data_IF_337102451566
#
_entry.id   IF_337102451566
#
_cell.length_a   1.000
_cell.length_b   1.000
_cell.length_c   1.000
_cell.angle_alpha   90.00
_cell.angle_beta   90.00
_cell.angle_gamma   90.00
#
_symmetry.space_group_name_H-M   'P 1'
#
loop_
_entity.id
_entity.type
_entity.pdbx_description
1 polymer ?
#
# COMPACT_ATOMS: atom_id res chain seq x y z
N UNK A 1 -3.08 -32.61 47.66
CA UNK A 1 -3.17 -32.42 46.22
C UNK A 1 -2.69 -31.79 45.45
N UNK A 2 -1.86 -31.41 45.04
CA UNK A 2 -0.86 -30.39 44.36
C UNK A 2 -1.31 -30.36 43.09
N UNK A 3 -2.47 -30.08 42.22
CA UNK A 3 -3.16 -30.27 40.91
C UNK A 3 -3.01 -28.67 40.94
N UNK A 4 -3.00 -27.81 41.54
CA UNK A 4 -2.62 -26.83 40.95
C UNK A 4 -1.65 -25.93 40.46
N UNK A 5 -0.39 -27.27 40.22
CA UNK A 5 0.57 -26.94 40.03
C UNK A 5 0.70 -27.96 38.14
N UNK A 6 -0.18 -28.53 38.16
CA UNK A 6 -0.65 -29.17 36.76
C UNK A 6 -1.46 -27.90 35.89
N UNK A 7 -1.59 -26.67 36.24
CA UNK A 7 -2.14 -25.48 35.23
C UNK A 7 -0.86 -26.05 33.78
N UNK A 8 -1.46 -25.83 32.72
CA UNK A 8 -0.81 -25.98 31.38
C UNK A 8 0.14 -24.89 31.09
N UNK A 9 -0.21 -23.93 31.49
CA UNK A 9 0.55 -22.45 31.69
C UNK A 9 0.92 -21.50 32.35
N UNK A 10 2.20 -20.66 32.47
CA UNK A 10 2.86 -20.27 33.46
C UNK A 10 2.35 -19.04 33.67
N UNK A 11 2.12 -18.24 34.60
CA UNK A 11 1.80 -17.12 34.69
C UNK A 11 2.50 -16.26 34.22
N UNK A 12 3.79 -16.63 35.01
CA UNK A 12 5.37 -15.47 34.69
C UNK A 12 5.13 -15.45 33.31
N UNK A 13 5.12 -16.32 32.31
CA UNK A 13 5.20 -16.40 30.55
C UNK A 13 3.96 -15.33 30.07
N UNK A 14 2.93 -15.03 31.24
CA UNK A 14 1.48 -13.76 30.59
C UNK A 14 2.53 -12.85 30.80
N UNK A 15 3.02 -12.36 32.39
CA UNK A 15 3.52 -10.95 32.54
C UNK A 15 4.61 -10.87 31.86
N UNK A 16 5.37 -11.48 31.34
CA UNK A 16 6.82 -11.16 30.32
C UNK A 16 5.99 -10.14 28.73
N UNK A 17 4.75 -11.41 28.45
CA UNK A 17 4.22 -11.35 27.01
C UNK A 17 3.78 -10.13 27.35
N UNK A 18 2.57 -9.44 28.64
CA UNK A 18 2.02 -8.07 28.77
C UNK A 18 3.16 -7.33 28.57
N UNK A 19 4.46 -6.96 29.76
CA UNK A 19 5.46 -6.40 29.15
C UNK A 19 5.74 -6.02 27.98
N UNK A 20 5.75 -7.18 27.11
CA UNK A 20 6.21 -6.92 25.48
C UNK A 20 5.13 -6.19 25.07
N UNK A 21 3.65 -6.15 25.48
CA UNK A 21 2.65 -5.36 24.70
C UNK A 21 2.65 -3.52 25.56
N UNK A 22 4.08 -3.11 26.04
CA UNK A 22 4.61 -2.25 26.13
C UNK A 22 5.26 -1.06 24.98
N UNK A 23 5.55 -2.58 23.84
CA UNK A 23 6.27 -1.99 22.54
C UNK A 23 5.38 -1.41 21.79
N UNK A 24 5.68 -0.20 21.18
CA UNK A 24 5.05 0.55 20.64
C UNK A 24 3.81 0.38 20.22
N UNK A 25 2.40 0.18 20.14
CA UNK A 25 1.53 0.12 18.67
C UNK A 25 2.03 0.27 17.33
N UNK A 26 1.88 -0.99 16.77
CA UNK A 26 2.26 -0.35 15.20
C UNK A 26 1.67 0.83 14.49
N UNK A 27 0.78 1.50 14.98
CA UNK A 27 -0.15 2.44 14.57
C UNK A 27 0.92 3.68 15.11
N UNK A 28 1.55 3.60 16.42
CA UNK A 28 2.26 5.19 16.89
C UNK A 28 3.77 4.88 15.61
N UNK A 29 3.96 3.58 15.07
CA UNK A 29 5.26 3.46 14.44
C UNK A 29 4.95 3.95 13.01
N UNK A 30 3.57 4.40 12.95
CA UNK A 30 2.50 4.72 11.39
C UNK A 30 2.96 6.75 11.40
N UNK A 31 2.40 7.18 12.23
CA UNK A 31 2.72 7.99 12.71
C UNK A 31 4.07 8.54 12.86
N UNK A 32 5.04 8.10 13.45
CA UNK A 32 6.64 8.19 13.25
C UNK A 32 6.98 8.23 11.33
N UNK A 33 6.02 7.79 10.72
CA UNK A 33 6.17 7.74 9.22
C UNK A 33 5.76 9.25 8.57
N UNK A 34 5.59 9.77 9.91
CA UNK A 34 5.10 11.60 8.75
C UNK A 34 6.28 12.40 9.43
N UNK A 35 7.61 11.36 9.88
CA UNK A 35 8.57 12.16 9.96
C UNK A 35 9.53 12.41 8.80
N UNK A 36 9.52 13.44 7.78
CA UNK A 36 9.85 12.98 7.35
C UNK A 36 11.62 12.43 6.86
N UNK A 37 12.40 11.78 7.13
CA UNK A 37 13.37 11.03 7.08
C UNK A 37 13.47 11.43 5.52
N UNK A 38 14.50 12.60 5.26
CA UNK A 38 14.63 12.65 4.00
C UNK A 38 15.46 11.13 3.03
N UNK A 39 14.11 10.80 1.87
CA UNK A 39 15.07 9.70 1.52
C UNK A 39 15.75 10.11 0.48
N UNK A 40 16.78 9.64 0.63
CA UNK A 40 17.70 9.60 -0.22
C UNK A 40 17.42 9.80 -1.86
N UNK A 41 18.07 11.34 -2.48
CA UNK A 41 17.51 10.99 -4.11
C UNK A 41 18.36 9.95 -4.40
N UNK A 42 19.40 9.46 -4.76
CA UNK A 42 19.59 7.82 -5.09
C UNK A 42 19.35 7.34 -5.39
N UNK A 43 18.06 6.86 -4.68
CA UNK A 43 16.91 5.95 -4.12
C UNK A 43 16.01 6.45 -4.56
N UNK A 44 15.27 7.34 -4.46
CA UNK A 44 14.39 7.76 -5.79
C UNK A 44 14.64 8.10 -7.28
N UNK A 45 16.33 8.28 -7.69
CA UNK A 45 16.31 8.37 -9.03
C UNK A 45 16.53 6.86 -9.34
N UNK A 46 16.92 5.71 -8.43
CA UNK A 46 17.02 4.69 -8.88
C UNK A 46 15.73 3.65 -9.00
N UNK A 47 14.65 3.89 -8.28
CA UNK A 47 13.66 3.91 -8.29
C UNK A 47 12.63 4.25 -9.36
N UNK A 48 13.23 5.45 -10.34
CA UNK A 48 12.55 5.96 -11.14
C UNK A 48 12.89 5.84 -12.62
N UNK A 49 14.28 5.11 -12.50
CA UNK A 49 14.48 4.11 -13.27
C UNK A 49 14.47 2.64 -13.86
N UNK A 50 14.15 2.17 -12.56
CA UNK A 50 13.19 1.09 -12.45
C UNK A 50 12.27 0.68 -13.05
N UNK A 51 11.30 1.50 -12.64
CA UNK A 51 9.95 1.88 -13.51
C UNK A 51 10.18 2.14 -14.71
N UNK A 52 10.68 1.96 -15.32
CA UNK A 52 11.02 2.30 -16.84
C UNK A 52 12.03 0.45 -17.65
N UNK A 53 12.23 -0.20 -16.20
CA UNK A 53 13.25 -1.49 -17.13
C UNK A 53 11.94 -2.49 -16.98
N UNK A 54 12.67 -3.38 -16.64
CA UNK A 54 11.77 -4.88 -17.09
C UNK A 54 10.51 -5.34 -15.62
N UNK A 55 9.91 -6.41 -15.74
CA UNK A 55 8.69 -6.47 -14.95
C UNK A 55 9.42 -6.49 -13.20
N UNK A 56 10.42 -6.71 -13.01
CA UNK A 56 11.29 -7.24 -11.72
C UNK A 56 11.30 -6.08 -11.52
N UNK A 57 12.29 -5.39 -12.37
CA UNK A 57 12.68 -4.10 -11.97
C UNK A 57 11.02 -2.69 -11.34
N UNK A 58 10.59 -2.71 -12.15
CA UNK A 58 8.86 -2.00 -12.01
C UNK A 58 8.57 -2.22 -10.88
N UNK A 59 8.48 -3.97 -10.09
CA UNK A 59 7.73 -4.06 -8.95
C UNK A 59 8.94 -3.39 -7.99
N UNK A 60 10.36 -3.53 -8.10
CA UNK A 60 11.28 -2.71 -7.07
C UNK A 60 10.88 -1.39 -7.23
N UNK A 61 10.88 -0.75 -7.88
CA UNK A 61 10.73 0.75 -8.17
C UNK A 61 9.11 1.23 -8.06
N UNK A 62 8.08 0.01 -7.85
CA UNK A 62 6.98 0.27 -7.27
C UNK A 62 6.65 0.56 -5.82
N UNK A 63 7.70 -0.51 -5.18
CA UNK A 63 7.71 -0.14 -3.76
C UNK A 63 8.07 0.66 -2.92
N UNK A 64 8.99 1.69 -3.85
CA UNK A 64 9.59 2.75 -3.26
C UNK A 64 8.21 3.68 -3.39
N UNK A 65 7.76 3.94 -4.79
CA UNK A 65 6.59 4.79 -4.49
C UNK A 65 4.96 4.61 -3.69
N UNK A 66 5.48 3.12 -3.51
CA UNK A 66 4.18 2.65 -2.72
C UNK A 66 4.22 3.47 -0.86
N UNK A 67 5.44 3.77 -0.68
CA UNK A 67 5.83 4.48 0.72
C UNK A 67 6.24 5.57 0.48
N UNK A 68 7.09 6.42 -0.60
CA UNK A 68 7.44 7.24 -0.77
C UNK A 68 6.74 8.46 -1.80
N UNK A 69 6.23 9.89 -1.34
CA UNK A 69 5.82 10.49 -2.50
C UNK A 69 6.69 11.30 -3.22
N UNK A 70 6.58 11.08 -4.43
CA UNK A 70 7.85 11.95 -5.68
C UNK A 70 6.78 12.47 -7.02
N UNK A 71 6.49 13.36 -7.02
CA UNK A 71 5.67 13.74 -8.31
C UNK A 71 6.10 13.27 -9.42
N UNK A 72 7.29 12.83 -9.68
CA UNK A 72 8.22 12.71 -10.97
C UNK A 72 8.03 10.72 -11.35
N UNK A 73 7.45 10.51 -10.23
CA UNK A 73 6.90 8.92 -10.64
C UNK A 73 5.65 9.01 -11.33
N UNK A 74 4.48 9.86 -10.79
CA UNK A 74 3.66 10.03 -11.59
C UNK A 74 3.14 9.82 -12.84
N UNK A 75 4.00 9.91 -14.30
CA UNK A 75 3.94 10.05 -15.79
C UNK A 75 4.69 8.28 -15.58
N UNK A 76 5.37 8.04 -14.83
CA UNK A 76 5.60 6.37 -14.81
C UNK A 76 5.13 5.54 -14.58
N UNK A 77 3.88 5.70 -13.16
CA UNK A 77 3.17 5.01 -12.82
C UNK A 77 1.85 4.85 -13.84
N UNK A 78 1.66 5.70 -14.57
CA UNK A 78 0.30 5.72 -15.19
C UNK A 78 0.23 4.68 -16.19
N UNK A 79 1.00 4.20 -17.02
CA UNK A 79 1.37 3.50 -17.99
C UNK A 79 1.41 2.30 -17.43
N UNK A 80 1.79 1.75 -16.08
CA UNK A 80 1.58 0.62 -15.91
C UNK A 80 0.33 -0.16 -14.82
N UNK A 81 -0.33 0.80 -14.87
CA UNK A 81 -2.39 0.61 -14.87
C UNK A 81 -2.63 -0.02 -16.46
N UNK A 82 -2.11 -0.16 -17.07
CA UNK A 82 -2.07 -0.78 -18.48
C UNK A 82 -1.60 -2.55 -18.03
N UNK A 83 -0.70 -2.85 -17.33
CA UNK A 83 -0.08 -4.35 -17.38
C UNK A 83 -0.63 -5.01 -17.55
N UNK A 84 -0.08 -6.06 -18.28
CA UNK A 84 -1.11 -7.50 -18.52
C UNK A 84 -0.84 -8.49 -17.17
N UNK A 85 -0.22 -8.22 -15.94
CA UNK A 85 0.42 -8.39 -14.72
C UNK A 85 -0.27 -7.75 -13.78
N UNK A 86 -1.59 -8.59 -13.06
CA UNK A 86 -2.31 -8.28 -12.26
C UNK A 86 -1.44 -7.83 -10.58
N UNK A 87 -0.50 -8.12 -9.92
CA UNK A 87 0.80 -7.80 -9.41
C UNK A 87 1.00 -6.22 -9.40
N UNK A 88 1.92 -6.20 -10.65
CA UNK A 88 2.19 -4.94 -11.21
C UNK A 88 1.14 -3.73 -11.50
N UNK A 89 -0.35 -3.61 -11.88
CA UNK A 89 -1.43 -3.26 -11.90
C UNK A 89 -1.91 -2.46 -10.00
N UNK A 90 -1.90 -4.19 -9.36
CA UNK A 90 -2.50 -3.47 -7.73
C UNK A 90 -1.10 -2.75 -7.34
N UNK A 91 0.27 -3.01 -7.57
CA UNK A 91 1.28 -2.26 -6.80
C UNK A 91 1.33 -0.86 -7.44
N UNK A 92 0.86 -0.31 -8.91
CA UNK A 92 0.81 0.68 -9.63
C UNK A 92 -0.50 1.51 -9.02
N UNK A 93 -1.12 0.92 -8.71
CA UNK A 93 -2.84 1.62 -8.32
C UNK A 93 -2.48 1.91 -6.80
N UNK A 94 -1.65 1.36 -5.95
CA UNK A 94 -1.27 1.44 -4.64
C UNK A 94 -0.27 3.20 -4.30
N UNK A 95 0.75 2.72 -5.37
CA UNK A 95 1.63 3.86 -5.46
C UNK A 95 1.42 5.49 -6.12
N UNK A 96 0.06 5.24 -6.78
CA UNK A 96 -0.33 6.39 -7.29
C UNK A 96 -2.14 6.89 -5.93
N UNK A 97 -2.11 5.75 -5.23
CA UNK A 97 -2.60 6.10 -3.60
C UNK A 97 -1.93 7.06 -3.08
N UNK A 98 -0.65 6.99 -2.88
CA UNK A 98 0.77 7.32 -2.22
C UNK A 98 0.92 8.87 -3.18
N UNK A 99 1.20 8.34 -4.47
CA UNK A 99 1.17 10.05 -5.16
C UNK A 99 0.38 10.04 -5.99
N UNK A 100 -0.71 10.50 -6.04
CA UNK A 100 -2.50 11.05 -6.35
C UNK A 100 -1.97 11.57 -7.39
N UNK A 101 -2.60 11.89 -8.97
CA UNK A 101 -2.00 12.19 -9.98
C UNK A 101 -3.35 12.34 -10.61
N UNK A 102 -4.29 13.43 -10.99
CA UNK A 102 -5.46 13.69 -11.30
C UNK A 102 -5.58 13.25 -12.65
N UNK A 103 -4.16 13.07 -13.16
CA UNK A 103 -4.47 12.89 -14.87
C UNK A 103 -4.73 11.48 -15.01
N UNK A 104 -4.59 10.61 -13.76
CA UNK A 104 -4.65 9.09 -13.57
C UNK A 104 -5.71 8.73 -13.20
N UNK A 105 -6.72 9.50 -12.77
CA UNK A 105 -7.95 9.46 -12.19
C UNK A 105 -9.18 8.51 -13.08
N UNK A 106 -9.33 9.22 -14.19
CA UNK A 106 -9.99 8.46 -15.48
C UNK A 106 -9.68 6.93 -15.73
N UNK A 107 -8.77 6.81 -15.72
CA UNK A 107 -8.33 5.30 -15.90
C UNK A 107 -8.23 4.48 -14.51
N UNK A 108 -7.96 4.86 -13.35
CA UNK A 108 -8.39 4.11 -12.00
C UNK A 108 -9.69 4.06 -11.96
N UNK A 109 -10.58 4.69 -12.27
CA UNK A 109 -11.84 4.64 -12.17
C UNK A 109 -12.10 3.75 -13.66
N UNK A 110 -11.94 3.77 -14.63
CA UNK A 110 -12.52 2.87 -15.82
C UNK A 110 -11.51 1.56 -15.04
N UNK A 111 -10.26 1.04 -14.55
CA UNK A 111 -9.69 0.08 -14.11
C UNK A 111 -11.20 -0.80 -12.49
N UNK A 112 -11.45 0.44 -11.87
CA UNK A 112 -12.52 -0.10 -11.08
C UNK A 112 -13.73 -0.73 -11.35
N UNK A 113 -14.29 -0.65 -12.62
CA UNK A 113 -15.45 -1.23 -13.21
C UNK A 113 -14.97 -2.69 -13.91
N UNK A 114 -13.94 -2.54 -14.61
CA UNK A 114 -13.73 -3.03 -15.65
C UNK A 114 -12.31 -3.95 -14.69
N UNK A 115 -11.46 -4.22 -14.30
CA UNK A 115 -10.61 -5.13 -13.88
C UNK A 115 -11.01 -6.37 -13.27
N UNK A 116 -10.95 -7.55 -13.69
CA UNK A 116 -11.50 -8.84 -13.36
C UNK A 116 -11.06 -9.02 -12.32
N UNK A 117 -9.44 -8.72 -11.46
CA UNK A 117 -8.99 -9.14 -10.32
C UNK A 117 -9.44 -8.40 -9.38
N UNK A 118 -9.66 -9.23 -8.33
CA UNK A 118 -10.01 -8.54 -6.95
C UNK A 118 -9.36 -7.71 -5.98
N UNK A 119 -8.07 -8.59 -5.96
CA UNK A 119 -7.18 -7.64 -5.71
C UNK A 119 -6.87 -6.38 -5.90
N UNK A 120 -6.60 -5.97 -7.48
CA UNK A 120 -6.77 -4.56 -8.22
C UNK A 120 -7.75 -3.61 -7.68
N UNK A 121 -8.92 -4.68 -7.63
CA UNK A 121 -10.25 -3.98 -7.58
C UNK A 121 -10.57 -3.14 -5.97
N UNK A 122 -9.65 -3.86 -4.97
CA UNK A 122 -9.59 -3.90 -3.54
C UNK A 122 -8.72 -2.49 -3.61
N UNK A 123 -7.53 -2.72 -4.39
CA UNK A 123 -6.43 -1.58 -4.37
C UNK A 123 -7.18 0.03 -4.83
N UNK A 124 -8.02 -0.46 -5.73
CA UNK A 124 -8.77 0.69 -6.63
C UNK A 124 -9.37 1.57 -5.67
N UNK A 125 -10.18 0.68 -4.75
CA UNK A 125 -11.08 1.42 -4.05
C UNK A 125 -10.47 2.02 -2.54
N UNK A 126 -9.37 1.73 -2.07
CA UNK A 126 -8.77 2.20 -1.35
C UNK A 126 -8.13 3.52 -1.64
N UNK A 127 -7.54 3.57 -3.29
CA UNK A 127 -6.90 4.66 -4.31
C UNK A 127 -7.95 5.73 -4.21
N UNK A 128 -9.43 5.01 -4.91
CA UNK A 128 -9.69 6.33 -5.28
C UNK A 128 -10.46 7.12 -3.99
N UNK A 129 -9.97 6.56 -2.76
CA UNK A 129 -10.88 6.97 -1.82
C UNK A 129 -9.56 8.29 -1.55
N UNK A 130 -8.21 8.42 -1.90
CA UNK A 130 -7.58 9.67 -1.06
C UNK A 130 -7.62 10.49 -2.46
N UNK A 131 -8.54 10.29 -3.54
CA UNK A 131 -8.75 11.47 -4.71
C UNK A 131 -9.39 12.27 -3.85
N UNK A 132 -9.98 13.29 -4.10
CA UNK A 132 -10.81 14.28 -3.58
C UNK A 132 -11.99 14.90 -4.47
N UNK A 133 -10.87 14.74 -5.54
CA UNK A 133 -12.25 15.01 -7.13
C UNK A 133 -13.12 13.58 -7.77
N UNK A 134 -12.68 12.64 -6.86
CA UNK A 134 -13.26 11.23 -7.51
C UNK A 134 -14.93 11.49 -6.43
N UNK A 135 -15.75 11.54 -7.65
CA UNK A 135 -17.10 10.89 -6.94
C UNK A 135 -17.27 9.54 -7.18
N UNK A 136 -16.60 9.12 -5.43
CA UNK A 136 -16.57 7.44 -5.36
C UNK A 136 -17.48 6.65 -5.32
N UNK A 137 -18.89 7.48 -4.00
CA UNK A 137 -19.75 6.83 -3.88
C UNK A 137 -20.32 5.97 -4.85
N UNK A 138 -20.94 6.16 -5.65
CA UNK A 138 -21.74 5.04 -6.60
C UNK A 138 -20.65 4.08 -6.94
N UNK A 139 -18.95 4.57 -7.47
CA UNK A 139 -18.05 3.40 -7.54
C UNK A 139 -18.21 2.40 -6.50
N UNK A 140 -17.95 2.95 -5.26
CA UNK A 140 -17.93 1.83 -4.26
C UNK A 140 -19.23 0.81 -3.88
N UNK A 141 -20.34 1.20 -4.52
CA UNK A 141 -21.61 0.23 -4.24
C UNK A 141 -20.92 -1.00 -4.93
N UNK A 142 -20.09 -0.47 -6.00
CA UNK A 142 -19.89 -2.22 -6.92
C UNK A 142 -18.86 -3.00 -5.99
N UNK A 143 -18.89 -2.78 -4.46
CA UNK A 143 -17.89 -3.33 -3.89
C UNK A 143 -18.91 -4.45 -2.70
N UNK A 144 -19.96 -4.09 -2.55
CA UNK A 144 -21.14 -4.94 -2.30
C UNK A 144 -21.34 -6.27 -2.96
N UNK A 145 -20.67 -6.85 -3.62
CA UNK A 145 -20.75 -8.17 -4.48
C UNK A 145 -20.07 -9.73 -3.84
#
# INVERSE_FOLDING_TARGET
>A
MAQSNDLPFDLSLLEGELQQEEAPDPLDLIDDCGQDEAVPEELLQEALRQLQGNQEEQLQGLKVFCEHRDPRSQPLLRPLLGSSCPILRMSAVYALGRNPDPQALPQLQQLFRLDSNCFVRKALAWTLGNYPEAEVVPDLSLIHI
#
